data_IF_049071616979
#
_entry.id   IF_049071616979
#
_cell.length_a   1.000
_cell.length_b   1.000
_cell.length_c   1.000
_cell.angle_alpha   90.00
_cell.angle_beta   90.00
_cell.angle_gamma   90.00
#
_symmetry.space_group_name_H-M   'P 1'
#
loop_
_entity.id
_entity.type
_entity.pdbx_description
1 polymer ?
#
# COMPACT_ATOMS: atom_id res chain seq x y z
N UNK A 1 -14.62 -5.51 -12.50
CA UNK A 1 -16.04 -5.87 -12.23
C UNK A 1 -16.46 -6.12 -13.80
N UNK A 2 -17.42 -7.15 -14.03
CA UNK A 2 -18.35 -7.18 -15.19
C UNK A 2 -19.51 -7.77 -14.47
N UNK A 3 -20.43 -6.74 -15.42
CA UNK A 3 -22.11 -7.31 -15.03
C UNK A 3 -22.84 -8.35 -15.66
N UNK A 4 -23.14 -9.23 -15.09
CA UNK A 4 -24.15 -10.32 -15.51
C UNK A 4 -25.36 -9.74 -16.26
N UNK A 5 -25.85 -10.49 -17.07
CA UNK A 5 -27.49 -9.76 -18.02
C UNK A 5 -28.46 -9.53 -16.98
N UNK A 6 -28.73 -10.13 -15.67
CA UNK A 6 -29.83 -10.11 -14.81
C UNK A 6 -29.15 -8.67 -14.32
N UNK A 7 -28.12 -8.30 -13.67
CA UNK A 7 -27.61 -7.13 -13.28
C UNK A 7 -28.25 -6.27 -13.97
N UNK A 8 -27.63 -6.19 -15.17
CA UNK A 8 -27.72 -5.14 -16.49
C UNK A 8 -29.57 -4.65 -16.51
N UNK A 9 -30.30 -5.82 -16.54
CA UNK A 9 -31.86 -5.39 -16.30
C UNK A 9 -32.19 -4.83 -15.35
N UNK A 10 -31.83 -5.08 -14.18
CA UNK A 10 -32.04 -4.35 -13.34
C UNK A 10 -31.55 -2.87 -12.98
N UNK A 11 -30.04 -2.93 -13.22
CA UNK A 11 -29.61 -1.35 -13.34
C UNK A 11 -30.37 -0.66 -14.49
N UNK A 12 -31.03 -1.16 -15.77
CA UNK A 12 -31.69 -0.04 -16.70
C UNK A 12 -32.89 0.30 -16.16
N UNK A 13 -33.81 -0.88 -15.16
CA UNK A 13 -34.70 -0.61 -14.95
C UNK A 13 -34.75 0.17 -13.48
N UNK A 14 -33.89 0.43 -13.00
CA UNK A 14 -33.68 1.38 -12.03
C UNK A 14 -33.34 2.43 -12.35
N UNK A 15 -32.64 2.70 -13.21
CA UNK A 15 -32.15 4.05 -14.53
C UNK A 15 -33.18 4.45 -15.05
N UNK A 16 -33.87 3.86 -15.74
CA UNK A 16 -36.06 4.56 -15.70
C UNK A 16 -36.44 5.14 -14.97
N UNK A 17 -36.79 4.30 -13.70
CA UNK A 17 -37.02 4.80 -12.57
C UNK A 17 -36.98 6.32 -11.89
N UNK A 18 -35.23 6.47 -12.13
CA UNK A 18 -34.27 7.35 -11.69
C UNK A 18 -34.77 8.51 -12.92
N UNK A 19 -34.97 8.40 -14.15
CA UNK A 19 -35.06 9.28 -15.15
C UNK A 19 -36.62 9.45 -15.00
N UNK A 20 -37.81 8.74 -14.63
CA UNK A 20 -39.27 8.79 -15.18
C UNK A 20 -39.70 8.28 -13.24
N UNK A 21 -39.77 9.43 -12.73
CA UNK A 21 -40.10 8.81 -10.98
C UNK A 21 -41.49 8.19 -11.04
N UNK A 22 -41.75 7.17 -10.82
CA UNK A 22 -43.10 6.45 -10.79
C UNK A 22 -42.85 5.46 -9.56
N UNK A 23 -44.13 5.11 -9.37
CA UNK A 23 -44.10 3.93 -7.81
C UNK A 23 -43.52 3.00 -8.12
N UNK A 24 -42.36 2.24 -7.34
CA UNK A 24 -41.46 1.23 -8.17
C UNK A 24 -42.39 -0.50 -7.08
N UNK A 25 -42.30 -1.02 -7.70
CA UNK A 25 -43.11 -2.10 -6.88
C UNK A 25 -41.95 -2.41 -5.98
N UNK A 26 -42.16 -3.14 -4.97
CA UNK A 26 -41.39 -4.12 -3.66
C UNK A 26 -40.65 -5.07 -3.96
N UNK A 27 -40.70 -5.55 -5.16
CA UNK A 27 -39.63 -6.49 -6.12
C UNK A 27 -38.29 -5.94 -6.24
N UNK A 28 -38.95 -4.60 -7.39
CA UNK A 28 -37.95 -3.89 -8.33
C UNK A 28 -36.95 -2.87 -6.66
N UNK A 29 -37.63 -2.57 -5.87
CA UNK A 29 -36.95 -1.89 -4.76
C UNK A 29 -35.45 -2.92 -4.47
N UNK A 30 -36.99 -4.42 -4.06
CA UNK A 30 -35.46 -5.22 -3.49
C UNK A 30 -34.40 -5.78 -4.51
N UNK A 31 -34.82 -5.76 -5.48
CA UNK A 31 -33.64 -6.06 -6.96
C UNK A 31 -32.06 -4.67 -6.73
N UNK A 32 -32.71 -3.75 -6.33
CA UNK A 32 -31.97 -2.67 -6.33
C UNK A 32 -31.30 -2.79 -5.49
N UNK A 33 -31.70 -3.12 -4.31
CA UNK A 33 -31.32 -3.34 -3.02
C UNK A 33 -29.75 -4.32 -3.00
N UNK A 34 -30.68 -5.35 -3.80
CA UNK A 34 -29.47 -6.95 -3.69
C UNK A 34 -28.40 -6.54 -5.09
N UNK A 35 -28.52 -6.15 -6.03
CA UNK A 35 -27.88 -5.08 -6.58
C UNK A 35 -27.03 -4.06 -6.42
N UNK A 36 -27.01 -3.04 -5.43
CA UNK A 36 -26.43 -2.51 -4.54
C UNK A 36 -25.38 -3.08 -3.83
N UNK A 37 -26.00 -4.22 -2.73
CA UNK A 37 -25.10 -4.73 -2.05
C UNK A 37 -23.84 -5.64 -2.53
N UNK A 38 -24.29 -6.41 -3.87
CA UNK A 38 -23.49 -6.45 -4.65
C UNK A 38 -22.11 -6.23 -5.24
N UNK A 39 -22.60 -4.62 -5.68
CA UNK A 39 -21.74 -3.72 -6.56
C UNK A 39 -21.11 -3.44 -5.01
N UNK A 40 -21.75 -3.17 -3.83
CA UNK A 40 -20.34 -3.00 -2.48
C UNK A 40 -19.51 -3.52 -1.77
N UNK A 41 -19.83 -5.42 -2.34
CA UNK A 41 -19.12 -6.52 -2.46
C UNK A 41 -17.98 -6.54 -3.10
N UNK A 42 -18.63 -6.47 -4.58
CA UNK A 42 -17.26 -6.49 -5.11
C UNK A 42 -16.38 -5.21 -5.27
N UNK A 43 -16.61 -4.35 -4.27
CA UNK A 43 -15.75 -2.87 -4.53
C UNK A 43 -15.23 -3.20 -3.18
N UNK A 44 -15.30 -3.82 -2.48
CA UNK A 44 -14.65 -4.33 -1.00
C UNK A 44 -14.10 -4.71 -1.44
N UNK A 45 -14.10 -6.25 -2.07
CA UNK A 45 -12.98 -7.30 -2.45
C UNK A 45 -12.04 -6.63 -3.22
N UNK A 46 -12.53 -5.92 -4.15
CA UNK A 46 -11.40 -5.02 -5.15
C UNK A 46 -10.46 -4.22 -4.47
N UNK A 47 -10.76 -3.71 -3.33
CA UNK A 47 -9.82 -2.95 -2.42
C UNK A 47 -9.08 -3.66 -1.87
N UNK A 48 -9.32 -5.03 -1.22
CA UNK A 48 -9.09 -6.10 -0.59
C UNK A 48 -7.68 -6.58 -1.71
N UNK A 49 -8.13 -7.45 -3.06
CA UNK A 49 -6.86 -7.00 -3.85
C UNK A 49 -5.78 -6.35 -3.68
N UNK A 50 -6.15 -5.26 -4.00
CA UNK A 50 -5.51 -3.95 -4.64
C UNK A 50 -4.55 -3.53 -2.94
N UNK A 51 -5.09 -3.52 -2.22
CA UNK A 51 -4.35 -3.52 -0.82
C UNK A 51 -3.33 -5.07 -0.36
N UNK A 52 -3.31 -5.89 -1.18
CA UNK A 52 -2.20 -7.17 -1.10
C UNK A 52 -1.71 -7.05 -2.38
N UNK A 53 -2.31 -6.42 -3.99
CA UNK A 53 -0.72 -6.19 -4.47
C UNK A 53 0.01 -5.28 -4.47
N UNK A 54 -0.13 -3.67 -3.56
CA UNK A 54 0.27 -2.88 -3.41
C UNK A 54 1.61 -3.49 -2.71
N UNK A 55 0.94 -4.28 -1.20
CA UNK A 55 2.00 -4.88 -0.30
C UNK A 55 2.86 -5.70 -1.38
N UNK A 56 2.49 -6.54 -2.19
CA UNK A 56 3.40 -7.25 -2.86
C UNK A 56 4.28 -6.51 -3.51
N UNK A 57 3.82 -5.15 -4.24
CA UNK A 57 4.95 -4.58 -4.59
C UNK A 57 5.95 -4.20 -4.00
N UNK A 58 5.31 -3.43 -2.74
CA UNK A 58 6.75 -3.31 -1.97
C UNK A 58 7.53 -3.84 -1.79
N UNK A 59 6.78 -5.23 -1.26
CA UNK A 59 8.15 -6.37 -0.67
C UNK A 59 8.90 -7.18 -1.66
N UNK A 60 8.15 -6.88 -3.25
CA UNK A 60 9.28 -6.82 -4.87
C UNK A 60 10.34 -5.79 -4.70
N UNK A 61 9.70 -4.46 -4.48
CA UNK A 61 11.10 -3.25 -4.41
C UNK A 61 11.66 -3.40 -3.46
N UNK A 62 11.70 -3.84 -2.41
CA UNK A 62 12.71 -3.95 -1.47
C UNK A 62 13.89 -5.24 -1.65
N UNK A 63 13.43 -5.90 -2.42
CA UNK A 63 14.39 -7.32 -2.49
C UNK A 63 15.12 -7.07 -4.39
N UNK A 64 15.03 -5.73 -4.79
CA UNK A 64 15.76 -5.50 -5.55
C UNK A 64 16.98 -4.97 -5.64
N UNK A 65 17.90 -6.08 -6.57
CA UNK A 65 17.32 -5.80 -7.99
C UNK A 65 17.31 -7.44 -8.04
N UNK A 66 17.72 -8.58 -7.32
CA UNK A 66 17.14 -10.24 -7.54
C UNK A 66 15.82 -10.27 -7.91
N UNK A 67 14.39 -9.35 -7.71
CA UNK A 67 13.25 -9.40 -8.22
C UNK A 67 12.43 -8.70 -9.26
N UNK A 68 13.32 -8.06 -10.10
CA UNK A 68 13.14 -7.38 -10.91
C UNK A 68 12.07 -7.86 -11.84
N UNK A 69 12.31 -9.18 -12.57
CA UNK A 69 11.41 -9.26 -13.59
C UNK A 69 9.74 -8.94 -12.41
N UNK A 70 9.50 -9.95 -11.71
CA UNK A 70 8.36 -9.57 -10.91
C UNK A 70 8.10 -8.46 -10.62
N UNK A 71 9.04 -7.37 -10.26
CA UNK A 71 8.77 -6.46 -9.71
C UNK A 71 8.25 -5.39 -11.14
N UNK A 72 8.78 -5.46 -12.08
CA UNK A 72 8.33 -4.64 -13.19
C UNK A 72 6.67 -5.33 -14.05
N UNK A 73 6.51 -6.73 -14.04
CA UNK A 73 5.26 -7.44 -14.29
C UNK A 73 3.92 -7.07 -13.04
N UNK A 74 4.45 -7.06 -11.65
CA UNK A 74 3.18 -6.45 -11.26
C UNK A 74 2.81 -4.77 -10.91
N UNK A 75 3.96 -4.06 -11.18
CA UNK A 75 4.11 -2.86 -11.74
C UNK A 75 3.06 -2.79 -12.73
N UNK A 76 3.20 -2.91 -14.44
CA UNK A 76 2.33 -2.63 -14.90
C UNK A 76 0.61 -3.14 -14.74
N UNK A 77 1.08 -4.69 -14.21
CA UNK A 77 -0.77 -4.80 -13.44
C UNK A 77 -0.89 -4.13 -12.44
N UNK A 78 -0.35 -2.97 -11.77
CA UNK A 78 -1.42 -2.39 -11.01
C UNK A 78 -1.49 -0.88 -11.23
N UNK A 79 -0.68 -0.29 -12.54
CA UNK A 79 -0.91 0.59 -13.87
C UNK A 79 -2.16 0.28 -14.34
N UNK A 80 -2.27 -0.59 -14.96
CA UNK A 80 -3.67 -1.60 -15.09
C UNK A 80 -4.71 -1.02 -14.51
N UNK A 81 -4.23 -1.65 -13.06
CA UNK A 81 -5.68 -0.90 -12.77
C UNK A 81 -5.69 0.21 -12.01
N UNK A 82 -5.23 1.63 -12.51
CA UNK A 82 -5.00 2.69 -11.99
C UNK A 82 -4.06 3.03 -10.72
N UNK A 83 -3.31 2.44 -10.15
CA UNK A 83 -2.38 2.65 -9.56
C UNK A 83 -1.62 4.06 -9.93
N UNK A 84 -0.90 4.74 -8.99
CA UNK A 84 -0.20 5.45 -9.07
C UNK A 84 0.75 6.01 -8.90
N UNK A 85 1.93 5.63 -9.28
CA UNK A 85 3.16 5.53 -8.91
C UNK A 85 4.03 5.68 -8.01
N UNK A 86 4.80 5.53 -6.73
CA UNK A 86 4.81 6.75 -5.97
C UNK A 86 6.30 6.91 -6.22
N UNK A 87 7.05 8.39 -5.28
CA UNK A 87 8.41 8.56 -6.07
C UNK A 87 9.87 6.97 -5.71
N UNK A 88 9.59 6.15 -4.85
CA UNK A 88 9.83 4.99 -4.37
C UNK A 88 10.04 4.08 -5.63
N UNK A 89 8.83 3.87 -6.53
CA UNK A 89 8.75 3.12 -7.58
C UNK A 89 9.61 3.89 -8.74
N UNK A 90 9.24 5.14 -9.31
CA UNK A 90 10.16 5.90 -9.54
C UNK A 90 11.83 5.83 -9.58
N UNK A 91 11.93 5.76 -8.63
CA UNK A 91 13.51 5.37 -8.24
C UNK A 91 14.03 4.27 -8.52
N UNK A 92 13.29 2.92 -8.29
CA UNK A 92 13.55 1.91 -8.57
C UNK A 92 13.85 1.72 -10.21
N UNK A 93 12.72 1.83 -10.76
CA UNK A 93 12.45 1.91 -12.26
C UNK A 93 13.94 2.79 -12.73
N UNK A 94 14.44 3.95 -12.35
CA UNK A 94 15.61 4.69 -12.36
C UNK A 94 16.64 3.70 -12.07
N UNK A 95 16.78 3.03 -11.12
CA UNK A 95 17.72 2.22 -10.88
C UNK A 95 17.95 0.96 -11.95
N UNK A 96 17.05 0.70 -12.82
CA UNK A 96 16.50 -0.73 -13.58
C UNK A 96 16.44 0.00 -14.89
N UNK A 97 17.26 1.01 -15.41
CA UNK A 97 17.04 1.55 -16.48
C UNK A 97 17.48 0.69 -17.56
N UNK A 98 18.94 -0.21 -17.33
CA UNK A 98 19.69 -0.99 -18.52
C UNK A 98 18.26 -1.97 -18.60
N UNK A 99 17.48 -2.04 -17.95
CA UNK A 99 16.67 -3.26 -18.58
C UNK A 99 15.41 -2.32 -19.49
N UNK A 100 15.06 -2.36 -21.28
CA UNK A 100 14.53 -1.72 -21.81
C UNK A 100 12.48 -2.19 -21.16
N UNK A 101 12.34 -2.69 -20.44
CA UNK A 101 10.81 -2.92 -19.83
C UNK A 101 11.15 -1.98 -19.04
N UNK A 102 11.69 -1.82 -17.80
CA UNK A 102 11.69 -0.88 -16.86
C UNK A 102 11.86 1.31 -17.45
N UNK A 103 12.61 1.21 -18.31
CA UNK A 103 12.61 2.44 -19.37
C UNK A 103 11.22 2.62 -19.94
N UNK A 104 10.61 1.68 -20.86
CA UNK A 104 9.29 1.96 -21.11
C UNK A 104 8.67 2.41 -20.03
N UNK A 105 8.34 1.79 -19.10
CA UNK A 105 7.42 1.68 -17.88
C UNK A 105 7.66 3.29 -17.32
N UNK A 106 9.27 3.33 -17.09
CA UNK A 106 9.67 5.01 -16.97
C UNK A 106 8.82 6.26 -17.63
N UNK A 107 8.86 6.17 -19.01
CA UNK A 107 8.50 7.19 -19.71
C UNK A 107 6.81 6.91 -19.81
N UNK A 108 6.53 6.13 -19.58
CA UNK A 108 5.15 6.13 -19.79
C UNK A 108 4.31 6.45 -18.22
N UNK A 109 5.02 6.18 -17.08
CA UNK A 109 4.82 6.64 -15.70
C UNK A 109 5.28 8.45 -15.07
N UNK A 110 5.81 8.90 -16.14
CA UNK A 110 6.56 10.43 -16.35
C UNK A 110 5.37 11.18 -16.03
N UNK A 111 4.43 11.02 -17.25
CA UNK A 111 3.07 12.10 -17.29
C UNK A 111 2.39 11.97 -16.14
N UNK A 112 2.37 10.83 -15.28
CA UNK A 112 1.04 10.84 -14.52
C UNK A 112 2.14 11.36 -13.18
N UNK A 113 3.14 11.12 -12.90
CA UNK A 113 3.80 11.79 -12.10
C UNK A 113 4.13 13.33 -12.17
N UNK A 114 3.81 14.10 -12.87
CA UNK A 114 4.14 15.62 -13.26
C UNK A 114 3.01 15.52 -12.85
N UNK A 115 1.55 14.72 -13.47
CA UNK A 115 -0.02 15.82 -13.23
C UNK A 115 -0.35 15.22 -11.59
N UNK A 116 0.45 14.77 -10.84
CA UNK A 116 0.41 14.29 -9.31
C UNK A 116 0.74 15.71 -8.59
N UNK A 117 2.07 16.28 -9.05
CA UNK A 117 2.61 17.54 -8.73
C UNK A 117 2.08 18.57 -9.18
N UNK A 118 1.63 18.24 -10.09
CA UNK A 118 0.28 19.61 -10.67
C UNK A 118 -0.65 20.03 -9.73
N UNK A 119 -1.41 18.15 -9.92
CA UNK A 119 -2.61 18.68 -8.80
C UNK A 119 -2.37 19.14 -7.33
N UNK A 120 -0.86 18.64 -6.26
CA UNK A 120 -0.50 18.82 -5.42
C UNK A 120 -0.24 20.40 -5.32
N UNK A 121 0.33 21.23 -6.25
CA UNK A 121 0.57 22.59 -6.68
C UNK A 121 -0.94 23.39 -6.56
N UNK A 122 -1.91 22.83 -7.18
CA UNK A 122 -2.82 23.44 -7.69
C UNK A 122 -3.91 23.28 -6.02
N UNK A 123 -2.74 23.09 -4.90
CA UNK A 123 -3.78 23.04 -3.96
C UNK A 123 -4.86 22.02 -3.82
N UNK A 124 -4.84 21.23 -4.71
CA UNK A 124 -6.18 19.76 -4.90
C UNK A 124 -5.80 18.59 -4.47
N UNK A 125 -4.11 18.65 -3.52
CA UNK A 125 -3.69 17.46 -2.96
C UNK A 125 -3.90 17.63 -1.64
N UNK A 126 -3.66 16.09 -0.71
CA UNK A 126 -3.52 16.13 0.27
C UNK A 126 -2.67 17.60 1.04
N UNK A 127 -2.85 18.04 1.57
CA UNK A 127 -2.23 18.93 2.59
C UNK A 127 -0.96 18.54 2.98
N UNK A 128 0.25 18.59 2.64
CA UNK A 128 1.51 17.88 3.41
C UNK A 128 1.37 18.95 5.26
N UNK A 129 1.17 17.56 5.71
CA UNK A 129 0.87 18.16 7.51
C UNK A 129 2.40 18.86 7.49
N UNK A 130 2.43 20.00 7.66
CA UNK A 130 4.15 20.63 8.31
C UNK A 130 4.20 20.86 9.57
N UNK A 131 5.16 20.29 10.22
CA UNK A 131 4.88 19.73 11.74
C UNK A 131 5.28 21.94 12.56
N UNK A 132 4.28 21.93 13.16
CA UNK A 132 4.23 23.51 13.67
C UNK A 132 5.48 23.78 14.60
N UNK A 133 6.45 23.64 13.87
CA UNK A 133 7.74 24.41 14.64
C UNK A 133 8.15 25.43 13.78
N UNK A 134 7.48 26.45 13.39
CA UNK A 134 8.22 27.64 13.01
C UNK A 134 7.74 28.68 14.25
N UNK A 135 8.45 28.86 15.07
CA UNK A 135 8.75 30.33 15.50
C UNK A 135 8.47 31.39 15.16
N UNK A 136 7.29 31.96 14.43
CA UNK A 136 7.88 33.27 14.02
C UNK A 136 8.27 33.87 14.58
N UNK A 137 9.92 34.74 13.91
CA UNK A 137 10.48 35.18 14.42
C UNK A 137 9.99 37.23 14.13
N UNK A 138 9.36 37.07 14.63
CA UNK A 138 9.35 38.98 14.68
C UNK A 138 10.78 39.81 15.21
N UNK A 139 11.08 40.28 13.95
CA UNK A 139 11.95 41.21 14.08
C UNK A 139 11.19 42.30 15.02
N UNK A 140 12.61 42.69 15.94
CA UNK A 140 12.70 43.41 16.83
C UNK A 140 12.95 45.10 15.79
N UNK A 141 12.44 45.88 16.22
CA UNK A 141 13.69 46.78 15.20
C UNK A 141 13.73 47.92 16.42
N UNK A 142 15.43 48.22 16.37
CA UNK A 142 16.22 48.54 17.46
C UNK A 142 17.50 48.88 17.39
N UNK A 143 18.16 49.83 16.20
CA UNK A 143 19.21 49.99 16.29
C UNK A 143 19.59 51.54 17.36
N UNK A 144 21.24 51.37 17.39
CA UNK A 144 21.50 52.41 17.77
C UNK A 144 22.06 52.71 19.06
N UNK A 145 22.72 52.54 20.08
CA UNK A 145 23.92 53.54 20.66
C UNK A 145 25.14 52.94 20.91
N UNK A 146 26.23 53.88 21.23
CA UNK A 146 27.55 53.47 20.94
C UNK A 146 28.34 53.59 22.26
N UNK A 147 29.08 53.71 22.85
CA UNK A 147 30.54 53.90 23.39
C UNK A 147 30.33 53.19 25.28
N UNK A 148 31.37 52.82 25.11
CA UNK A 148 32.14 53.13 26.83
C UNK A 148 32.24 51.89 27.95
N UNK A 149 33.45 51.72 28.09
CA UNK A 149 34.10 51.32 29.50
C UNK A 149 33.62 50.42 30.47
N UNK A 150 34.49 49.52 30.66
CA UNK A 150 34.11 48.95 32.07
C UNK A 150 33.69 48.83 32.96
N UNK A 151 33.51 47.50 34.04
CA UNK A 151 34.63 47.58 35.41
C UNK A 151 34.09 46.01 35.77
N UNK A 152 34.69 45.02 36.05
CA UNK A 152 34.39 43.78 37.05
C UNK A 152 34.11 44.75 37.98
N UNK A 153 33.52 43.86 39.58
CA UNK A 153 33.92 42.89 40.54
C UNK A 153 33.52 41.61 40.99
N UNK A 154 34.52 40.72 40.93
CA UNK A 154 34.57 39.26 41.46
C UNK A 154 33.18 39.30 42.75
N UNK A 155 32.69 38.10 43.03
CA UNK A 155 33.24 37.28 43.91
C UNK A 155 32.48 35.78 44.30
N UNK A 156 33.06 34.64 44.17
CA UNK A 156 33.15 33.27 44.42
C UNK A 156 31.86 33.17 45.41
N UNK A 157 31.42 31.62 45.85
CA UNK A 157 32.67 30.66 46.04
C UNK A 157 31.24 29.72 45.40
N UNK A 158 31.94 28.30 44.34
CA UNK A 158 32.61 27.34 44.08
C UNK A 158 31.37 25.81 44.53
N UNK A 159 31.52 24.95 43.82
CA UNK A 159 31.03 23.85 43.42
C UNK A 159 30.94 23.20 42.16
N UNK A 160 32.18 22.52 41.79
CA UNK A 160 32.81 21.71 40.76
C UNK A 160 31.51 20.06 40.74
N UNK A 161 31.99 19.19 39.89
CA UNK A 161 31.21 19.31 38.32
C UNK A 161 30.38 17.36 38.43
N UNK A 162 29.71 17.72 37.77
CA UNK A 162 29.61 16.52 36.57
C UNK A 162 28.75 15.16 37.24
N UNK A 163 27.77 15.05 36.91
CA UNK A 163 26.91 13.59 36.32
C UNK A 163 26.30 13.58 35.41
N UNK A 164 27.34 12.73 34.53
CA UNK A 164 26.47 12.66 33.13
C UNK A 164 25.25 11.60 33.06
N UNK A 165 24.48 11.48 32.63
CA UNK A 165 23.62 11.19 32.40
C UNK A 165 23.62 9.37 31.83
N UNK A 166 23.70 8.91 32.58
CA UNK A 166 23.89 6.77 31.83
C UNK A 166 22.79 6.68 30.99
N UNK A 167 23.28 5.77 29.72
CA UNK A 167 22.41 5.55 28.99
C UNK A 167 21.63 4.14 29.19
N UNK A 168 20.54 4.84 29.30
CA UNK A 168 19.50 3.23 29.64
C UNK A 168 19.36 1.83 27.97
N UNK A 169 19.56 1.36 29.37
CA UNK A 169 20.36 -0.38 27.65
C UNK A 169 18.95 -0.85 27.85
N UNK A 170 18.66 -1.14 26.48
CA UNK A 170 17.39 -1.44 25.77
C UNK A 170 16.64 -2.87 26.98
N UNK A 171 15.49 -2.83 26.47
CA UNK A 171 14.41 -3.63 27.09
C UNK A 171 15.06 -4.82 26.04
N UNK A 172 14.65 -6.22 27.00
CA UNK A 172 14.92 -7.55 26.80
C UNK A 172 14.20 -7.99 25.77
N UNK A 173 14.63 -8.87 24.85
CA UNK A 173 14.45 -9.74 23.87
C UNK A 173 13.97 -10.72 24.35
N UNK A 174 12.73 -11.24 23.47
CA UNK A 174 11.34 -12.30 23.80
C UNK A 174 12.47 -13.66 23.78
N UNK A 175 12.06 -14.80 24.87
CA UNK A 175 13.25 -15.93 24.68
C UNK A 175 12.73 -17.06 23.75
N UNK A 176 13.48 -17.44 22.92
CA UNK A 176 13.12 -18.81 22.27
C UNK A 176 12.71 -19.67 22.93
N UNK A 177 11.89 -20.06 23.52
CA UNK A 177 11.45 -21.40 24.01
C UNK A 177 9.88 -22.43 23.61
N UNK A 178 10.20 -21.95 22.42
CA UNK A 178 8.98 -23.61 21.74
C UNK A 178 9.84 -24.10 20.72
N UNK A 179 10.10 -25.08 20.09
CA UNK A 179 10.79 -26.00 19.89
C UNK A 179 9.57 -26.20 18.52
N UNK A 180 10.38 -26.13 17.41
CA UNK A 180 9.55 -25.73 15.92
C UNK A 180 9.51 -26.85 15.52
N UNK A 181 8.19 -27.75 15.18
CA UNK A 181 8.18 -29.06 15.04
C UNK A 181 8.70 -29.45 13.75
N UNK A 182 9.23 -30.82 13.75
CA UNK A 182 10.00 -30.97 12.56
C UNK A 182 9.06 -31.24 11.41
N UNK A 183 9.59 -31.33 10.08
CA UNK A 183 8.56 -31.80 9.09
C UNK A 183 8.36 -33.39 9.05
N UNK A 184 9.13 -33.86 10.29
CA UNK A 184 8.47 -35.35 9.97
C UNK A 184 7.54 -35.26 11.06
N UNK A 185 6.92 -34.68 11.87
CA UNK A 185 5.85 -34.91 12.74
C UNK A 185 4.72 -34.22 12.38
N UNK A 186 4.73 -32.96 11.07
CA UNK A 186 3.64 -32.68 10.51
C UNK A 186 3.29 -33.43 9.09
N UNK A 187 3.97 -33.85 8.46
CA UNK A 187 3.81 -34.70 7.63
C UNK A 187 4.14 -35.96 7.69
N UNK A 188 2.86 -37.06 7.91
CA UNK A 188 2.82 -38.59 7.98
C UNK A 188 3.35 -39.03 6.93
N UNK A 189 4.18 -40.03 6.91
CA UNK A 189 4.94 -41.09 5.65
C UNK A 189 3.85 -41.15 5.20
N UNK A 190 3.80 -40.64 3.83
CA UNK A 190 2.61 -41.35 2.41
C UNK A 190 2.34 -42.45 2.32
N UNK A 191 1.93 -43.21 2.79
CA UNK A 191 1.63 -45.51 2.70
C UNK A 191 1.68 -45.31 0.92
N UNK A 192 2.16 -45.31 0.46
CA UNK A 192 2.85 -45.67 -1.12
C UNK A 192 1.17 -47.12 -1.45
N UNK A 193 1.01 -46.03 -2.38
CA UNK A 193 -0.40 -47.43 -2.72
C UNK A 193 0.14 -48.03 -3.75
N UNK A 194 -1.07 -49.19 -3.13
CA UNK A 194 -0.90 -50.79 -3.37
C UNK A 194 -0.99 -50.87 -5.03
N UNK A 195 -0.15 -51.55 -5.34
CA UNK A 195 0.26 -51.59 -7.00
C UNK A 195 -1.76 -52.33 -8.00
N UNK A 196 -1.95 -51.61 -9.01
CA UNK A 196 -3.18 -52.06 -9.39
C UNK A 196 -2.96 -53.29 -9.85
N UNK A 197 -4.50 -53.93 -9.58
CA UNK A 197 -4.69 -55.62 -9.94
C UNK A 197 -4.46 -55.71 -11.29
N UNK A 198 -3.67 -56.76 -11.94
CA UNK A 198 -3.35 -57.06 -13.35
C UNK A 198 -4.10 -57.10 -14.12
N UNK A 199 -5.49 -57.09 -13.82
CA UNK A 199 -6.74 -57.56 -14.86
C UNK A 199 -8.59 -56.38 -14.68
N UNK A 200 -8.11 -55.54 -15.45
CA UNK A 200 -9.41 -55.01 -15.28
C UNK A 200 -10.65 -55.59 -16.02
N UNK A 201 -11.79 -56.15 -15.83
CA UNK A 201 -12.38 -56.60 -16.28
C UNK A 201 -13.35 -55.98 -17.34
N UNK A 202 -12.80 -56.72 -19.03
CA UNK A 202 -13.97 -55.68 -20.15
C UNK A 202 -15.16 -56.05 -20.03
N UNK A 203 -15.49 -54.20 -19.68
CA UNK A 203 -17.09 -54.68 -19.58
C UNK A 203 -17.67 -54.32 -21.12
N UNK A 204 -18.38 -55.46 -22.16
CA UNK A 204 -18.65 -55.20 -23.15
C UNK A 204 -20.24 -54.35 -23.46
N UNK A 205 -19.85 -53.43 -24.02
CA UNK A 205 -20.78 -52.04 -24.91
C UNK A 205 -21.59 -53.17 -25.38
N UNK A 206 -23.08 -53.32 -24.85
CA UNK A 206 -24.16 -53.42 -25.75
C UNK A 206 -24.61 -52.45 -26.61
N UNK A 207 -25.06 -52.49 -27.85
CA UNK A 207 -25.54 -51.64 -28.42
C UNK A 207 -26.91 -51.34 -27.86
#
# INVERSE_FOLDING_TARGET
MAFGAQELRVLRRALALALHPAPASAEDVQDCLRLAESVDEATREGARLRAFLLADLARYRTALPGTAAGYLVLLEEALGSGYRPDPDDLAALRALRGNPTAAALLDRCRPHAEQDVRTRLAGHGPTPTVPASRTRLTALPGGLAATSAAEEPAKKPAGSPATEPRPQSPARSPRPDRPIPTPGEVFPPKRKPAPPPANPPQQLAAG
#
